data_IF_109523124769
#
_entry.id   IF_109523124769
#
_cell.length_a   1.000
_cell.length_b   1.000
_cell.length_c   1.000
_cell.angle_alpha   90.00
_cell.angle_beta   90.00
_cell.angle_gamma   90.00
#
_symmetry.space_group_name_H-M   'P 1'
#
loop_
_entity.id
_entity.type
_entity.pdbx_description
1 polymer ?
#
# COMPACT_ATOMS: atom_id res chain seq x y z
N UNK A 1 10.10 13.67 -14.85
CA UNK A 1 8.63 12.91 -14.57
C UNK A 1 8.42 13.03 -13.16
N UNK A 2 7.72 13.64 -12.62
CA UNK A 2 7.30 13.07 -11.11
C UNK A 2 6.66 11.94 -10.40
N UNK A 3 7.88 11.75 -9.87
CA UNK A 3 7.29 10.72 -9.42
C UNK A 3 6.29 10.03 -9.39
N UNK A 4 5.48 9.03 -9.62
CA UNK A 4 4.14 9.03 -9.10
C UNK A 4 3.84 8.69 -7.48
N UNK A 5 4.75 8.20 -6.66
CA UNK A 5 4.84 8.58 -5.16
C UNK A 5 4.98 9.74 -4.64
N UNK A 6 5.44 10.46 -5.17
CA UNK A 6 5.48 12.33 -5.03
C UNK A 6 3.50 12.37 -4.79
N UNK A 7 3.07 12.57 -6.29
CA UNK A 7 1.82 12.85 -6.42
C UNK A 7 0.69 12.36 -5.75
N UNK A 8 0.90 10.45 -5.28
CA UNK A 8 0.18 9.82 -4.22
C UNK A 8 0.50 10.95 -3.05
N UNK A 9 1.46 10.94 -3.03
CA UNK A 9 1.59 11.52 -1.62
C UNK A 9 1.19 13.20 -1.00
N UNK A 10 0.99 13.76 -2.36
CA UNK A 10 0.34 15.17 -2.57
C UNK A 10 -0.77 15.15 -2.37
N UNK A 11 -1.39 14.32 -3.06
CA UNK A 11 -3.04 13.66 -2.55
C UNK A 11 -3.81 12.55 -1.27
N UNK A 12 -2.86 12.32 -0.88
CA UNK A 12 -2.99 12.22 0.44
C UNK A 12 -2.75 12.81 1.56
N UNK A 13 -1.73 14.00 1.64
CA UNK A 13 -1.71 14.86 2.54
C UNK A 13 -3.19 15.78 2.44
N UNK A 14 -3.64 16.01 0.89
CA UNK A 14 -5.34 16.60 0.88
C UNK A 14 -6.05 16.17 1.03
N UNK A 15 -5.82 14.77 1.87
CA UNK A 15 -7.28 13.87 1.91
C UNK A 15 -8.21 13.70 1.04
N UNK A 16 -7.50 13.62 -0.58
CA UNK A 16 -7.91 13.39 -1.44
C UNK A 16 -7.64 11.85 -1.73
N UNK A 17 -8.17 10.86 -0.92
CA UNK A 17 -8.20 9.51 -0.90
C UNK A 17 -8.73 8.75 -2.27
N UNK A 18 -9.22 9.04 -2.70
CA UNK A 18 -10.16 8.28 -3.83
C UNK A 18 -8.54 8.61 -5.13
N UNK A 19 -8.37 9.89 -5.55
CA UNK A 19 -6.79 10.71 -6.22
C UNK A 19 -5.94 9.82 -5.73
N UNK A 20 -5.30 9.89 -4.53
CA UNK A 20 -4.26 9.19 -4.31
C UNK A 20 -4.28 7.67 -4.65
N UNK A 21 -5.15 6.51 -4.56
CA UNK A 21 -5.46 5.39 -5.02
C UNK A 21 -5.21 5.50 -6.45
N UNK A 22 -6.04 6.38 -7.05
CA UNK A 22 -6.05 6.34 -8.70
C UNK A 22 -4.67 6.49 -9.12
N UNK A 23 -3.86 7.35 -8.22
CA UNK A 23 -2.48 7.28 -8.84
C UNK A 23 -1.36 6.55 -8.25
N UNK A 24 -2.10 5.79 -7.31
CA UNK A 24 -1.12 4.14 -6.96
C UNK A 24 -1.24 2.75 -8.14
N UNK A 25 -2.68 3.00 -7.87
CA UNK A 25 -3.21 1.86 -9.13
C UNK A 25 -1.85 1.85 -10.47
N UNK A 26 -2.53 3.47 -11.09
CA UNK A 26 -1.57 3.72 -12.30
C UNK A 26 -0.13 3.30 -12.12
N UNK A 27 0.81 3.92 -10.98
CA UNK A 27 1.89 3.14 -10.70
C UNK A 27 1.76 1.66 -10.58
N UNK A 28 1.28 0.81 -9.97
CA UNK A 28 1.48 -0.34 -9.85
C UNK A 28 0.67 -1.13 -11.22
N UNK A 29 0.12 -0.47 -11.78
CA UNK A 29 -0.04 -1.61 -13.25
C UNK A 29 1.61 -1.64 -14.46
N UNK A 30 1.64 -0.20 -14.40
CA UNK A 30 3.31 0.50 -14.89
C UNK A 30 4.14 -0.83 -13.96
N UNK A 31 4.57 -1.42 -12.90
CA UNK A 31 5.31 -1.94 -11.82
C UNK A 31 4.80 -2.37 -10.85
N UNK A 32 4.59 -3.60 -10.66
CA UNK A 32 3.60 -4.23 -9.57
C UNK A 32 4.49 -4.26 -9.03
N UNK A 33 5.82 -4.43 -8.56
CA UNK A 33 6.46 -4.38 -7.31
C UNK A 33 6.87 -3.07 -6.80
N UNK A 34 6.54 -1.47 -7.28
CA UNK A 34 6.50 -0.68 -7.00
C UNK A 34 6.09 -0.54 -5.41
N UNK A 35 7.25 -0.72 -4.62
CA UNK A 35 7.00 -0.77 -3.34
C UNK A 35 5.78 0.62 -2.30
N UNK A 36 6.53 1.93 -2.89
CA UNK A 36 6.38 3.15 -2.43
C UNK A 36 5.11 3.32 -2.33
N UNK A 37 3.94 2.61 -3.56
CA UNK A 37 2.99 2.78 -4.47
C UNK A 37 2.19 2.14 -3.53
N UNK A 38 2.30 0.37 -3.58
CA UNK A 38 1.79 0.21 -2.44
C UNK A 38 1.69 0.23 -1.21
N UNK A 39 2.58 1.23 -0.33
CA UNK A 39 2.56 2.10 0.86
C UNK A 39 1.63 2.81 0.80
N UNK A 40 1.84 3.73 -0.20
CA UNK A 40 0.94 5.14 -0.50
C UNK A 40 -0.92 4.43 -0.66
N UNK A 41 -1.14 3.47 -0.99
CA UNK A 41 -2.25 2.98 -1.40
C UNK A 41 -2.98 2.06 0.13
N UNK A 42 -2.36 1.59 0.92
CA UNK A 42 -2.46 0.82 2.16
C UNK A 42 -2.76 2.14 3.23
N UNK A 43 -2.23 3.28 3.07
CA UNK A 43 -2.42 4.65 3.85
C UNK A 43 -3.60 4.98 3.61
N UNK A 44 -4.05 4.76 2.23
CA UNK A 44 -4.99 5.63 1.67
C UNK A 44 -6.30 5.00 2.21
N UNK A 45 -6.36 3.96 2.07
CA UNK A 45 -7.49 2.97 2.27
C UNK A 45 -7.68 3.17 3.65
N UNK A 46 -6.38 3.02 4.80
CA UNK A 46 -6.46 3.14 6.19
C UNK A 46 -6.89 4.32 6.18
N UNK A 47 -6.82 5.51 5.95
CA UNK A 47 -7.44 6.57 6.02
C UNK A 47 -9.16 6.89 5.70
N UNK A 48 -9.32 6.28 4.42
CA UNK A 48 -10.49 6.07 4.17
C UNK A 48 -11.45 5.38 4.85
N UNK A 49 -11.29 4.38 5.52
CA UNK A 49 -12.17 3.64 6.29
C UNK A 49 -12.46 2.26 6.07
N UNK A 50 -11.48 2.14 4.32
CA UNK A 50 -11.76 0.72 3.46
C UNK A 50 -10.99 -0.20 4.22
N UNK A 51 -11.09 -1.22 4.87
CA UNK A 51 -10.40 -2.14 5.64
C UNK A 51 -10.62 -3.56 4.92
N UNK A 52 -11.66 -3.53 3.83
CA UNK A 52 -11.55 -5.12 2.96
C UNK A 52 -10.58 -5.01 1.83
N UNK A 53 -10.43 -3.11 1.42
CA UNK A 53 -9.57 -3.01 0.07
C UNK A 53 -8.22 -2.92 0.39
N UNK A 54 -8.09 -2.44 1.70
CA UNK A 54 -6.33 -2.66 2.01
C UNK A 54 -6.06 -3.66 2.40
N UNK A 55 -6.74 -4.98 2.74
CA UNK A 55 -6.87 -6.59 2.84
C UNK A 55 -6.67 -7.01 1.85
N UNK A 56 -7.06 -6.61 0.59
CA UNK A 56 -7.50 -7.26 -0.85
C UNK A 56 -6.10 -6.43 -1.55
N UNK A 57 -5.71 -5.79 -1.07
CA UNK A 57 -4.25 -4.97 -1.96
C UNK A 57 -2.99 -5.90 -1.09
N UNK A 58 -3.14 -6.15 0.09
CA UNK A 58 -1.86 -6.34 0.85
C UNK A 58 -1.84 -7.45 0.44
N UNK A 59 -3.00 -8.28 0.32
CA UNK A 59 -3.01 -10.17 -0.34
C UNK A 59 -2.59 -10.27 -1.69
N UNK A 60 -2.55 -8.90 -2.65
CA UNK A 60 -2.65 -9.05 -3.67
C UNK A 60 -0.87 -8.90 -4.37
N UNK A 61 -0.59 -8.37 -3.78
CA UNK A 61 1.16 -7.51 -2.77
C UNK A 61 1.87 -9.29 -2.58
N UNK A 62 1.65 -9.05 -1.68
CA UNK A 62 1.86 -10.66 -1.52
C UNK A 62 1.95 -11.87 -2.02
N UNK A 63 1.12 -12.02 -2.73
CA UNK A 63 1.56 -12.99 -4.27
C UNK A 63 2.25 -12.69 -5.65
N UNK A 64 2.68 -11.04 -5.95
CA UNK A 64 3.33 -10.90 -6.79
C UNK A 64 4.65 -11.36 -6.06
N UNK A 65 5.21 -10.84 -4.74
CA UNK A 65 6.11 -10.57 -4.42
C UNK A 65 6.87 -12.03 -4.13
N UNK A 66 5.98 -13.30 -4.29
CA UNK A 66 6.43 -14.40 -4.48
C UNK A 66 6.83 -15.01 -2.88
N UNK A 67 6.07 -14.29 -2.21
CA UNK A 67 6.18 -14.27 -0.06
C UNK A 67 5.01 -15.17 -0.16
N UNK A 68 5.14 -16.52 0.89
CA UNK A 68 4.75 -16.73 1.77
C UNK A 68 4.72 -15.96 2.92
N UNK A 69 4.54 -14.89 2.92
CA UNK A 69 5.09 -13.23 4.03
C UNK A 69 4.08 -13.58 5.56
N UNK A 70 3.25 -14.75 5.24
CA UNK A 70 2.37 -15.45 6.13
C UNK A 70 2.89 -16.05 7.15
N UNK A 71 3.87 -17.05 6.65
CA UNK A 71 4.96 -17.82 7.21
C UNK A 71 5.31 -16.89 8.58
N UNK A 72 5.63 -17.38 10.06
CA UNK A 72 6.18 -16.76 11.14
C UNK A 72 7.52 -16.92 11.18
N UNK A 73 8.00 -15.45 10.30
CA UNK A 73 9.57 -15.32 10.37
C UNK A 73 10.14 -14.57 9.09
N UNK A 74 9.40 -14.63 8.22
CA UNK A 74 9.12 -14.05 6.77
C UNK A 74 9.95 -12.11 7.10
N UNK A 75 11.02 -11.81 6.27
CA UNK A 75 11.83 -11.00 7.06
C UNK A 75 11.05 -9.72 7.37
N UNK A 76 11.10 -9.28 8.61
CA UNK A 76 10.47 -7.89 8.96
C UNK A 76 11.16 -6.68 8.19
N UNK A 77 12.03 -6.50 6.91
CA UNK A 77 12.45 -5.77 6.17
C UNK A 77 11.58 -5.12 5.18
N UNK A 78 10.31 -6.19 4.53
CA UNK A 78 9.70 -5.63 3.64
C UNK A 78 8.65 -4.35 3.74
N UNK A 79 9.09 -3.10 3.56
CA UNK A 79 8.55 -2.02 3.97
C UNK A 79 6.97 -1.99 3.81
N UNK A 80 6.19 -3.16 3.14
CA UNK A 80 5.00 -2.79 2.71
C UNK A 80 4.39 -3.47 3.85
N UNK A 81 5.03 -5.41 3.93
CA UNK A 81 4.58 -5.44 5.24
C UNK A 81 4.18 -4.65 6.68
N UNK A 82 6.14 -4.11 7.01
CA UNK A 82 5.66 -3.42 8.40
C UNK A 82 4.41 -2.32 8.14
N UNK A 83 4.59 -1.38 7.04
CA UNK A 83 3.19 -0.75 7.03
C UNK A 83 1.74 -1.22 7.26
N UNK A 84 1.54 -2.09 6.31
CA UNK A 84 0.56 -3.02 6.79
C UNK A 84 0.09 -3.35 8.74
N UNK A 85 1.14 -3.90 9.46
CA UNK A 85 0.77 -4.42 10.57
C UNK A 85 0.45 -3.15 11.61
N UNK A 86 1.33 -1.91 10.96
CA UNK A 86 0.69 -0.17 11.71
C UNK A 86 -0.43 -0.52 11.64
N UNK A 87 -0.89 -0.33 10.45
CA UNK A 87 -2.07 0.00 9.99
C UNK A 87 -2.81 -0.62 10.44
N UNK A 88 -2.78 -1.96 10.62
CA UNK A 88 -3.81 -2.80 11.12
C UNK A 88 -3.67 -2.78 12.61
N UNK A 89 -2.37 -2.48 13.74
CA UNK A 89 -2.22 -2.76 14.66
C UNK A 89 -3.21 -0.89 15.62
N UNK A 90 -2.99 -0.14 14.37
CA UNK A 90 -3.35 0.72 14.82
C UNK A 90 -5.15 1.34 15.02
N UNK A 91 -5.73 0.10 14.08
CA UNK A 91 -6.83 0.57 13.93
C UNK A 91 -8.32 -0.97 14.84
N UNK A 92 -7.39 -1.54 15.86
CA UNK A 92 -7.94 -2.04 16.29
C UNK A 92 -8.08 -2.13 17.96
#
# INVERSE_FOLDING_TARGET
MIAAERLAEHHFNQRAWSRCVEVCMQALDADPAAEDAMIWMLRAYSAAGMRAEREQAFRSYLRVAGGSALEVGAPDDDPVVRVYRQLTAAGA
#
